data_IF_088778341748
#
_entry.id   IF_088778341748
#
_cell.length_a   1.000
_cell.length_b   1.000
_cell.length_c   1.000
_cell.angle_alpha   90.00
_cell.angle_beta   90.00
_cell.angle_gamma   90.00
#
_symmetry.space_group_name_H-M   'P 1'
#
loop_
_entity.id
_entity.type
_entity.pdbx_description
1 polymer ?
#
# COMPACT_ATOMS: atom_id res chain seq x y z
N UNK A 1 -30.46 -14.24 6.18
CA UNK A 1 -29.41 -15.23 5.39
C UNK A 1 -28.43 -14.17 3.94
N UNK A 2 -27.08 -14.06 4.49
CA UNK A 2 -26.63 -13.21 3.31
C UNK A 2 -26.02 -14.04 2.89
N UNK A 3 -25.61 -13.96 1.21
CA UNK A 3 -24.80 -14.63 0.41
C UNK A 3 -23.32 -14.33 0.94
N UNK A 4 -22.41 -14.86 1.50
CA UNK A 4 -20.98 -15.35 1.35
C UNK A 4 -20.66 -14.81 -0.12
N UNK A 5 -20.05 -13.75 -0.34
CA UNK A 5 -19.34 -13.55 -2.24
C UNK A 5 -17.98 -14.52 -1.77
N UNK A 6 -18.23 -16.39 -2.21
CA UNK A 6 -17.17 -17.20 -2.46
C UNK A 6 -16.15 -16.01 -3.89
N UNK A 7 -15.63 -15.73 -3.19
CA UNK A 7 -14.61 -14.95 -4.22
C UNK A 7 -13.75 -16.34 -4.88
N UNK A 8 -13.88 -16.83 -6.02
CA UNK A 8 -13.28 -18.46 -6.49
C UNK A 8 -12.39 -17.81 -6.79
N UNK A 9 -10.81 -18.87 -5.95
CA UNK A 9 -9.65 -18.04 -5.76
C UNK A 9 -9.13 -18.53 -7.41
N UNK A 10 -9.18 -17.98 -8.58
CA UNK A 10 -8.89 -18.38 -9.71
C UNK A 10 -7.12 -18.49 -9.72
N UNK A 11 -6.60 -19.29 -9.52
CA UNK A 11 -5.47 -19.47 -9.71
C UNK A 11 -4.37 -18.34 -10.62
N UNK A 12 -4.00 -17.65 -11.27
CA UNK A 12 -3.19 -17.10 -11.83
C UNK A 12 -1.56 -17.12 -11.91
N UNK A 13 -0.75 -17.64 -13.03
CA UNK A 13 0.28 -17.97 -13.75
C UNK A 13 0.87 -16.67 -13.44
N UNK A 14 2.42 -16.60 -12.67
CA UNK A 14 2.94 -15.71 -12.86
C UNK A 14 4.48 -15.82 -14.03
N UNK A 15 4.63 -15.85 -15.28
CA UNK A 15 5.60 -15.96 -15.83
C UNK A 15 6.56 -14.72 -15.83
N UNK A 16 7.75 -15.22 -15.70
CA UNK A 16 9.15 -14.10 -15.41
C UNK A 16 10.39 -14.40 -15.94
N UNK A 17 10.81 -13.73 -16.27
CA UNK A 17 12.09 -13.39 -17.45
C UNK A 17 12.90 -12.72 -16.19
N UNK A 18 14.03 -13.86 -15.77
CA UNK A 18 15.15 -13.21 -14.73
C UNK A 18 16.50 -13.87 -15.67
N UNK A 19 17.27 -13.20 -15.38
CA UNK A 19 18.87 -13.40 -16.26
C UNK A 19 19.46 -14.75 -15.14
N UNK A 20 20.50 -15.35 -15.56
CA UNK A 20 21.37 -16.99 -14.92
C UNK A 20 21.96 -16.31 -13.40
N UNK A 21 21.92 -15.15 -13.67
CA UNK A 21 23.07 -14.86 -11.88
C UNK A 21 21.59 -15.15 -10.85
N UNK A 22 20.37 -13.89 -11.27
CA UNK A 22 19.65 -13.56 -10.28
C UNK A 22 19.15 -15.26 -10.23
N UNK A 23 18.92 -16.02 -11.00
CA UNK A 23 18.38 -17.51 -10.90
C UNK A 23 19.07 -18.20 -9.80
N UNK A 24 19.97 -18.02 -10.21
CA UNK A 24 20.97 -18.80 -9.18
C UNK A 24 21.12 -18.35 -7.33
N UNK A 25 20.79 -17.19 -7.27
CA UNK A 25 21.32 -16.32 -6.24
C UNK A 25 19.72 -16.75 -5.52
N UNK A 26 18.67 -16.56 -6.15
CA UNK A 26 17.38 -17.19 -5.62
C UNK A 26 17.52 -18.66 -4.84
N UNK A 27 17.87 -19.11 -6.02
CA UNK A 27 18.09 -20.88 -5.61
C UNK A 27 18.66 -21.32 -4.46
N UNK A 28 20.11 -20.47 -4.46
CA UNK A 28 21.00 -20.77 -3.23
C UNK A 28 20.18 -20.44 -2.01
N UNK A 29 19.58 -18.53 -2.09
CA UNK A 29 18.35 -18.81 -1.18
C UNK A 29 17.14 -19.50 -0.70
N UNK A 30 16.35 -19.66 -1.42
CA UNK A 30 15.57 -20.77 -1.26
C UNK A 30 16.03 -22.16 -0.52
N UNK A 31 16.80 -22.50 -0.97
CA UNK A 31 18.01 -23.85 -0.44
C UNK A 31 18.44 -23.52 1.44
N UNK A 32 18.55 -22.46 1.21
CA UNK A 32 19.21 -22.14 2.73
C UNK A 32 18.12 -21.78 3.64
N UNK A 33 17.43 -21.45 3.39
CA UNK A 33 15.66 -21.40 3.95
C UNK A 33 15.27 -22.51 3.82
N UNK A 34 15.52 -23.43 3.06
CA UNK A 34 14.78 -25.06 2.91
C UNK A 34 13.36 -24.80 2.15
N UNK A 35 13.10 -23.77 1.50
CA UNK A 35 11.78 -23.54 0.38
C UNK A 35 12.12 -24.08 -0.86
N UNK A 36 11.19 -24.03 -1.85
CA UNK A 36 11.11 -24.07 -3.24
C UNK A 36 11.26 -22.92 -3.49
N UNK A 37 11.61 -22.48 -4.74
CA UNK A 37 12.22 -21.22 -5.64
C UNK A 37 10.77 -20.19 -5.71
N UNK A 38 9.31 -21.09 -6.09
CA UNK A 38 8.10 -20.44 -6.48
C UNK A 38 7.89 -20.01 -4.67
N UNK A 39 8.11 -20.79 -4.37
CA UNK A 39 7.42 -20.19 -2.74
C UNK A 39 8.26 -19.06 -1.88
N UNK A 40 9.69 -19.30 -1.95
CA UNK A 40 10.60 -18.14 -2.06
C UNK A 40 10.08 -16.77 -2.55
N UNK A 41 10.48 -16.89 -3.65
CA UNK A 41 10.06 -15.13 -4.21
C UNK A 41 8.41 -14.86 -4.23
N UNK A 42 7.26 -15.98 -3.88
CA UNK A 42 6.10 -15.49 -3.94
C UNK A 42 5.96 -14.88 -2.57
N UNK A 43 6.70 -15.14 -1.60
CA UNK A 43 6.49 -14.85 0.26
C UNK A 43 8.00 -13.58 -0.09
N UNK A 44 8.29 -13.44 -0.69
CA UNK A 44 9.72 -12.37 -0.84
C UNK A 44 9.18 -11.11 -1.62
N UNK A 45 8.20 -11.72 -3.02
CA UNK A 45 7.08 -10.46 -3.65
C UNK A 45 5.87 -9.82 -3.02
N UNK A 46 5.34 -10.91 -1.78
CA UNK A 46 4.62 -10.41 -1.14
C UNK A 46 4.48 -9.28 0.53
N UNK A 47 6.11 -9.98 0.63
CA UNK A 47 6.35 -8.69 1.69
C UNK A 47 6.34 -7.82 1.20
N UNK A 48 7.34 -7.77 -0.02
CA UNK A 48 7.88 -6.29 -0.74
C UNK A 48 7.13 -5.52 -0.86
N UNK A 49 5.65 -6.16 -1.31
CA UNK A 49 4.05 -5.26 -1.61
C UNK A 49 3.48 -4.90 -0.73
N UNK A 50 3.45 -5.34 0.50
CA UNK A 50 3.15 -5.17 2.06
C UNK A 50 3.68 -4.16 2.84
N UNK A 51 4.51 -4.06 2.35
CA UNK A 51 5.72 -3.26 3.36
C UNK A 51 5.79 -2.00 2.12
N UNK A 52 5.50 -2.01 0.85
CA UNK A 52 5.52 -0.64 0.02
C UNK A 52 3.60 -0.20 0.06
N UNK A 53 3.09 -1.02 0.27
CA UNK A 53 2.09 -0.50 0.64
C UNK A 53 1.53 -0.15 1.90
N UNK A 54 2.02 -0.10 2.74
CA UNK A 54 2.02 0.33 4.18
C UNK A 54 3.02 1.22 4.16
N UNK A 55 4.00 1.38 3.90
CA UNK A 55 4.57 3.34 3.44
C UNK A 55 3.80 4.31 3.31
N UNK A 56 3.35 3.61 1.74
CA UNK A 56 1.90 4.77 1.24
C UNK A 56 1.25 5.54 2.13
N UNK A 57 0.65 4.51 3.27
CA UNK A 57 -0.10 5.10 4.34
C UNK A 57 -0.13 5.69 5.93
N UNK A 58 1.38 5.29 6.41
CA UNK A 58 1.96 6.34 7.00
C UNK A 58 2.48 7.42 6.78
N UNK A 59 2.12 8.43 7.43
CA UNK A 59 2.92 9.46 6.90
C UNK A 59 3.60 9.78 8.40
N UNK A 60 5.49 9.66 8.41
CA UNK A 60 6.08 9.78 9.33
C UNK A 60 6.35 11.06 9.35
N UNK A 61 6.01 11.52 10.41
CA UNK A 61 6.17 13.15 11.04
C UNK A 61 7.32 13.24 12.39
N UNK A 62 7.84 14.10 12.55
CA UNK A 62 8.78 14.28 13.87
C UNK A 62 7.45 14.31 14.83
N UNK A 63 8.03 14.10 15.91
CA UNK A 63 7.22 14.28 17.84
C UNK A 63 6.19 15.84 17.39
N UNK A 64 6.97 16.73 17.01
CA UNK A 64 6.91 17.69 17.15
C UNK A 64 5.87 18.20 15.82
N UNK A 65 5.73 17.62 14.95
CA UNK A 65 4.78 17.59 13.90
C UNK A 65 3.85 16.91 14.29
N UNK A 66 3.36 16.64 15.03
CA UNK A 66 2.86 14.98 15.37
C UNK A 66 1.94 16.16 16.26
N UNK A 67 2.41 16.85 17.39
CA UNK A 67 1.69 17.49 18.10
C UNK A 67 1.04 19.00 17.78
N UNK A 68 2.41 19.54 17.07
CA UNK A 68 1.62 20.54 16.11
C UNK A 68 -0.17 20.07 15.63
N UNK A 69 0.36 19.34 14.61
CA UNK A 69 -1.14 18.37 13.95
C UNK A 69 -2.52 18.21 15.03
N UNK A 70 -1.83 17.68 15.73
CA UNK A 70 -3.47 17.10 17.33
C UNK A 70 -3.79 18.42 17.59
N UNK A 71 -2.88 19.83 18.31
CA UNK A 71 -2.93 20.60 18.60
C UNK A 71 -3.97 21.40 17.15
N UNK A 72 -3.96 21.55 15.96
CA UNK A 72 -4.72 21.89 15.49
C UNK A 72 -6.07 20.92 15.23
N UNK A 73 -6.52 20.03 15.17
CA UNK A 73 -7.49 18.76 14.92
C UNK A 73 -8.64 19.41 16.29
N UNK A 74 -7.89 19.58 17.50
CA UNK A 74 -8.32 19.89 18.63
C UNK A 74 -8.97 21.38 18.60
N UNK A 75 -8.31 22.01 18.14
CA UNK A 75 -8.98 23.38 17.83
C UNK A 75 -9.95 23.69 17.10
N UNK A 76 -10.90 24.88 17.61
CA UNK A 76 -12.23 24.83 16.97
C UNK A 76 -12.24 24.95 15.21
N UNK A 77 -13.21 24.40 14.52
CA UNK A 77 -12.79 25.19 13.16
C UNK A 77 -12.66 26.21 12.62
N UNK A 78 -11.71 27.02 12.18
CA UNK A 78 -11.40 28.71 12.49
C UNK A 78 -12.42 28.47 10.63
N UNK A 79 -13.48 29.87 10.77
CA UNK A 79 -14.06 30.45 9.15
C UNK A 79 -13.04 30.98 8.63
N UNK A 80 -12.77 29.54 7.60
CA UNK A 80 -12.02 30.06 6.23
C UNK A 80 -13.46 30.21 5.23
N UNK A 81 -13.40 31.75 4.47
CA UNK A 81 -14.75 32.16 4.02
C UNK A 81 -14.05 31.31 2.40
N UNK A 82 -12.93 31.20 1.77
CA UNK A 82 -12.66 30.95 1.13
C UNK A 82 -13.01 29.19 0.47
N UNK A 83 -12.36 28.42 1.42
CA UNK A 83 -12.91 27.58 1.69
C UNK A 83 -14.35 26.69 1.46
N UNK A 84 -15.54 28.00 1.72
CA UNK A 84 -16.95 27.68 2.20
C UNK A 84 -16.90 27.78 0.56
N UNK A 85 -16.35 29.36 -0.11
CA UNK A 85 -16.80 29.49 -1.66
C UNK A 85 -16.51 28.36 -2.32
N UNK A 86 -15.06 27.82 -2.32
CA UNK A 86 -15.05 26.44 -3.25
C UNK A 86 -16.08 25.48 -2.87
N UNK A 87 -16.36 25.07 -1.66
CA UNK A 87 -17.42 24.12 -1.44
C UNK A 87 -18.78 24.23 -1.90
N UNK A 88 -18.80 25.67 -2.33
CA UNK A 88 -20.22 26.50 -2.95
C UNK A 88 -19.92 26.56 -4.05
N UNK A 89 -19.02 26.67 -5.07
CA UNK A 89 -18.41 26.47 -6.53
C UNK A 89 -19.13 25.22 -7.16
N UNK A 90 -19.43 25.19 -8.35
CA UNK A 90 -19.82 24.38 -9.26
C UNK A 90 -18.11 23.66 -9.42
N UNK A 91 -18.14 22.40 -9.78
CA UNK A 91 -17.21 21.74 -10.45
C UNK A 91 -16.95 21.78 -11.59
N UNK A 92 -15.67 21.90 -11.75
CA UNK A 92 -14.90 22.33 -12.99
C UNK A 92 -15.43 21.59 -14.17
N UNK A 93 -15.51 20.13 -13.98
CA UNK A 93 -16.28 18.66 -15.03
C UNK A 93 -17.62 18.23 -14.84
N UNK A 94 -18.60 19.26 -14.28
CA UNK A 94 -19.38 19.18 -13.96
C UNK A 94 -20.58 19.53 -15.85
N UNK A 95 -20.04 19.72 -16.37
CA UNK A 95 -20.28 20.23 -18.12
C UNK A 95 -21.00 18.88 -18.90
#
# INVERSE_FOLDING_TARGET
MATQNDVAVTRSSLNLRIKPEDKILIDRAANAVGKNRTEFVLEAARRAAEETLADLRVINVSPEVYQEFINQLDAAPRNNEALRKTLMSKSPWEK
#
